data_IF_088376423407
#
_entry.id   IF_088376423407
#
_cell.length_a   1.000
_cell.length_b   1.000
_cell.length_c   1.000
_cell.angle_alpha   90.00
_cell.angle_beta   90.00
_cell.angle_gamma   90.00
#
_symmetry.space_group_name_H-M   'P 1'
#
loop_
_entity.id
_entity.type
_entity.pdbx_description
1 polymer ?
#
# COMPACT_ATOMS: atom_id res chain seq x y z
N UNK A 1 -11.09 -1.62 10.33
CA UNK A 1 -9.58 -1.95 10.24
C UNK A 1 -8.65 -1.48 11.49
N UNK A 2 -8.98 -0.14 11.68
CA UNK A 2 -8.52 -0.04 12.69
C UNK A 2 -9.25 -0.18 13.98
N UNK A 3 -10.54 -0.19 14.09
CA UNK A 3 -11.48 -0.12 14.81
C UNK A 3 -11.90 -1.77 15.42
N UNK A 4 -11.47 -2.34 14.74
CA UNK A 4 -11.40 -4.07 15.01
C UNK A 4 -9.98 -4.18 15.25
N UNK A 5 -8.65 -3.38 15.41
CA UNK A 5 -7.62 -4.31 15.77
C UNK A 5 -6.86 -5.36 14.75
N UNK A 6 -7.35 -5.58 13.15
CA UNK A 6 -7.05 -6.05 12.52
C UNK A 6 -6.39 -5.63 11.51
N UNK A 7 -5.37 -6.61 10.65
CA UNK A 7 -4.32 -6.54 10.34
C UNK A 7 -5.07 -6.10 8.63
N UNK A 8 -4.68 -5.48 7.71
CA UNK A 8 -5.55 -5.27 5.57
C UNK A 8 -5.54 -6.70 5.09
N UNK A 9 -6.70 -7.04 4.46
CA UNK A 9 -6.82 -8.32 3.85
C UNK A 9 -5.95 -8.08 2.37
N UNK A 10 -6.31 -7.13 2.06
CA UNK A 10 -5.55 -6.61 0.65
C UNK A 10 -4.83 -5.45 0.82
N UNK A 11 -3.63 -4.88 -0.08
CA UNK A 11 -2.64 -3.82 -0.39
C UNK A 11 -3.76 -2.35 -0.57
N UNK A 12 -4.64 -2.49 -1.31
CA UNK A 12 -5.27 -1.72 -2.15
C UNK A 12 -6.79 -1.47 -1.40
N UNK A 13 -7.47 -2.69 -1.19
CA UNK A 13 -8.40 -2.73 -0.69
C UNK A 13 -8.83 -3.20 0.84
N UNK A 14 -8.00 -2.82 1.73
CA UNK A 14 -7.65 -3.77 3.12
C UNK A 14 -9.09 -4.17 3.55
N UNK A 15 -10.67 -3.84 3.78
CA UNK A 15 -11.52 -4.12 4.73
C UNK A 15 -12.29 -4.97 3.52
N UNK A 16 -12.11 -5.45 2.37
CA UNK A 16 -12.50 -5.91 0.69
C UNK A 16 -13.47 -7.44 1.63
N UNK A 17 -12.74 -8.40 2.70
CA UNK A 17 -13.81 -9.14 3.86
C UNK A 17 -14.85 -9.18 4.40
N UNK A 18 -15.31 -7.83 4.48
CA UNK A 18 -16.11 -7.12 5.57
C UNK A 18 -17.27 -7.03 4.47
N UNK A 19 -18.73 -7.22 5.04
CA UNK A 19 -19.46 -6.52 4.03
C UNK A 19 -20.26 -5.59 5.10
N UNK A 20 -21.30 -4.80 4.19
CA UNK A 20 -21.79 -3.37 4.36
C UNK A 20 -22.52 -3.58 6.10
N UNK A 21 -23.52 -4.74 6.02
CA UNK A 21 -23.80 -4.72 7.27
C UNK A 21 -22.83 -4.86 8.73
N UNK A 22 -21.53 -5.66 8.45
CA UNK A 22 -20.36 -5.76 9.62
C UNK A 22 -20.01 -4.06 9.86
N UNK A 23 -19.81 -3.77 8.78
CA UNK A 23 -19.64 -2.10 9.09
C UNK A 23 -20.44 -1.23 9.30
N UNK A 24 -21.57 -1.81 9.30
CA UNK A 24 -22.99 -0.89 9.84
C UNK A 24 -22.82 -1.50 11.34
N UNK A 25 -22.60 -2.57 11.84
CA UNK A 25 -22.78 -2.74 13.40
C UNK A 25 -21.66 -2.15 13.90
N UNK A 26 -20.09 -2.78 13.33
CA UNK A 26 -19.19 -1.97 13.76
C UNK A 26 -19.67 -0.64 14.41
N UNK A 27 -20.24 0.41 13.31
CA UNK A 27 -20.01 2.22 13.53
C UNK A 27 -21.36 2.05 14.46
N UNK A 28 -22.35 1.27 14.70
CA UNK A 28 -23.07 1.67 15.87
C UNK A 28 -22.27 1.06 16.99
N UNK A 29 -21.88 0.12 17.19
CA UNK A 29 -21.15 0.01 18.38
C UNK A 29 -19.77 0.55 18.99
N UNK A 30 -19.06 1.09 17.85
CA UNK A 30 -17.62 2.28 18.29
C UNK A 30 -17.95 3.54 18.31
N UNK A 31 -18.89 3.61 17.28
CA UNK A 31 -19.13 5.10 16.72
C UNK A 31 -20.38 5.72 17.51
N UNK A 32 -21.30 4.96 17.73
CA UNK A 32 -22.75 5.12 18.57
C UNK A 32 -23.62 6.02 18.00
N UNK A 33 -23.58 5.64 16.58
CA UNK A 33 -24.56 6.13 15.49
C UNK A 33 -25.73 4.93 15.05
N UNK A 34 -26.97 5.64 14.95
CA UNK A 34 -28.26 3.88 14.58
C UNK A 34 -27.33 3.12 13.40
N UNK A 35 -28.02 2.28 14.06
CA UNK A 35 -27.56 1.08 12.54
C UNK A 35 -28.00 1.45 11.42
N UNK A 36 -27.33 1.62 10.41
CA UNK A 36 -27.95 1.69 8.94
C UNK A 36 -26.62 0.86 8.02
N UNK A 37 -26.69 0.41 6.62
CA UNK A 37 -25.76 -0.22 5.79
C UNK A 37 -26.46 1.04 4.39
N UNK A 38 -26.38 1.85 5.14
CA UNK A 38 -26.62 3.01 3.70
C UNK A 38 -25.27 3.60 3.72
N UNK A 39 -24.16 3.13 2.19
CA UNK A 39 -22.96 3.60 2.47
C UNK A 39 -23.09 4.94 2.10
N UNK A 40 -23.48 5.79 1.61
CA UNK A 40 -23.34 7.30 1.85
C UNK A 40 -23.38 7.87 3.34
N UNK A 41 -24.60 6.95 4.24
CA UNK A 41 -24.65 7.44 5.39
C UNK A 41 -23.40 6.85 6.20
N UNK A 42 -23.09 5.91 6.18
CA UNK A 42 -21.35 5.46 6.66
C UNK A 42 -20.21 5.91 6.43
N UNK A 43 -20.29 6.68 5.38
CA UNK A 43 -19.09 7.21 4.57
C UNK A 43 -18.93 8.44 5.23
N UNK A 44 -19.77 9.39 4.92
CA UNK A 44 -19.77 10.65 5.65
C UNK A 44 -19.99 10.14 7.18
N UNK A 45 -20.41 9.45 8.01
CA UNK A 45 -19.92 8.93 9.21
C UNK A 45 -18.63 8.91 9.65
N UNK A 46 -18.04 8.28 8.67
CA UNK A 46 -17.03 7.79 9.09
C UNK A 46 -15.85 9.16 8.74
N UNK A 47 -15.98 10.06 7.20
CA UNK A 47 -15.47 11.33 7.07
C UNK A 47 -16.01 12.36 8.01
N UNK A 48 -17.01 12.46 9.18
CA UNK A 48 -16.61 13.19 9.61
C UNK A 48 -15.84 13.17 11.23
N UNK A 49 -16.27 11.93 11.71
CA UNK A 49 -14.98 11.43 12.80
C UNK A 49 -13.92 11.94 13.08
N UNK A 50 -13.45 11.43 11.31
CA UNK A 50 -11.23 11.11 11.33
C UNK A 50 -11.11 12.77 10.62
N UNK A 51 -12.45 13.46 10.24
CA UNK A 51 -12.12 14.90 10.12
C UNK A 51 -11.59 15.61 11.14
N UNK A 52 -12.40 15.75 12.48
CA UNK A 52 -11.75 15.77 14.06
C UNK A 52 -10.26 16.05 14.11
N UNK A 53 -10.10 14.41 13.76
CA UNK A 53 -8.37 13.64 14.33
C UNK A 53 -7.72 14.51 12.97
N UNK A 54 -7.70 14.88 12.20
CA UNK A 54 -6.87 15.04 10.76
C UNK A 54 -6.83 16.53 11.03
N UNK A 55 -7.37 17.34 11.77
CA UNK A 55 -7.43 18.53 12.41
C UNK A 55 -6.59 18.82 13.88
N UNK A 56 -7.13 18.08 14.54
CA UNK A 56 -6.18 17.98 15.73
C UNK A 56 -4.69 17.04 16.05
N UNK A 57 -4.30 16.74 14.81
CA UNK A 57 -3.26 15.74 14.84
C UNK A 57 -1.59 16.90 14.79
N UNK A 58 -0.63 16.49 15.50
CA UNK A 58 0.33 17.41 15.57
C UNK A 58 0.95 16.76 14.03
N UNK A 59 0.90 15.50 14.56
CA UNK A 59 2.05 15.15 12.91
C UNK A 59 1.48 13.89 11.84
N UNK A 60 1.74 13.76 11.05
CA UNK A 60 1.06 13.25 9.85
C UNK A 60 1.89 12.13 9.51
N UNK A 61 2.05 10.73 9.58
CA UNK A 61 2.82 9.82 8.79
C UNK A 61 2.21 9.42 7.41
N UNK A 62 2.81 9.32 6.63
CA UNK A 62 2.71 8.61 5.36
C UNK A 62 3.30 7.85 4.66
N UNK A 63 2.96 6.74 3.65
CA UNK A 63 3.81 5.98 2.79
C UNK A 63 4.36 7.02 1.45
N UNK A 64 5.38 6.65 0.81
CA UNK A 64 5.12 7.42 -0.85
C UNK A 64 4.66 6.44 -1.45
N UNK A 65 4.54 6.65 -3.36
CA UNK A 65 4.25 5.52 -3.86
C UNK A 65 5.35 5.78 -4.67
N UNK A 66 6.14 7.14 -5.09
CA UNK A 66 6.94 7.09 -5.86
C UNK A 66 7.90 8.99 -5.46
N UNK A 67 9.03 8.92 -5.35
CA UNK A 67 9.70 9.87 -4.70
C UNK A 67 10.31 10.34 -6.35
N UNK A 68 10.79 11.84 -6.65
CA UNK A 68 11.48 11.73 -8.11
C UNK A 68 12.35 12.47 -7.86
N UNK A 69 13.56 11.64 -7.98
CA UNK A 69 15.13 12.02 -7.79
C UNK A 69 15.27 14.16 -8.55
N UNK A 70 14.82 14.52 -9.69
CA UNK A 70 15.43 15.36 -10.22
C UNK A 70 14.92 16.46 -9.33
N UNK A 71 13.50 16.14 -8.82
CA UNK A 71 12.74 17.48 -8.02
C UNK A 71 12.56 17.36 -6.40
N UNK A 72 13.01 16.02 -5.84
CA UNK A 72 12.76 15.60 -4.51
C UNK A 72 11.42 15.85 -4.49
N UNK A 73 10.74 15.63 -5.26
CA UNK A 73 9.01 15.25 -5.10
C UNK A 73 8.70 13.78 -4.57
N UNK A 74 7.56 14.45 -3.62
CA UNK A 74 7.14 12.78 -3.15
C UNK A 74 5.85 12.79 -3.93
N UNK A 75 5.26 11.44 -4.31
CA UNK A 75 4.27 10.94 -5.18
C UNK A 75 3.35 10.18 -4.07
N UNK A 76 2.32 10.73 -3.96
CA UNK A 76 1.59 10.00 -3.04
C UNK A 76 -0.10 9.58 -4.00
N UNK A 77 -0.81 8.80 -3.72
CA UNK A 77 -2.05 7.69 -4.73
C UNK A 77 -3.00 7.92 -3.87
N UNK A 78 -3.97 8.35 -3.87
CA UNK A 78 -5.19 7.99 -3.17
C UNK A 78 -6.61 8.22 -3.79
N UNK A 79 -7.59 7.36 -3.31
CA UNK A 79 -8.92 7.34 -3.56
C UNK A 79 -9.78 8.39 -2.98
N UNK A 80 -9.40 8.24 -1.36
CA UNK A 80 -10.40 8.79 -0.33
C UNK A 80 -9.84 10.26 0.09
N UNK A 81 -8.92 10.52 -0.23
CA UNK A 81 -8.17 11.88 -0.02
C UNK A 81 -7.93 12.59 1.08
N UNK A 82 -7.83 11.34 2.16
CA UNK A 82 -7.27 11.10 3.44
C UNK A 82 -5.33 10.87 3.54
N UNK A 83 -4.75 10.27 2.26
CA UNK A 83 -3.22 11.39 2.09
C UNK A 83 -2.98 12.73 1.63
N UNK A 84 -3.71 13.48 1.12
CA UNK A 84 -4.11 15.00 1.40
C UNK A 84 -4.21 15.35 2.88
N UNK A 85 -4.95 15.18 3.61
CA UNK A 85 -5.16 15.74 5.20
C UNK A 85 -4.00 15.54 5.92
N UNK A 86 -3.62 13.93 5.75
CA UNK A 86 -2.35 13.78 6.35
C UNK A 86 -1.25 14.45 6.33
N UNK A 87 -1.22 14.77 4.82
CA UNK A 87 0.10 15.59 4.55
C UNK A 87 0.45 17.33 4.49
N UNK A 88 -0.88 17.60 5.01
CA UNK A 88 -1.33 19.37 4.51
C UNK A 88 -1.41 19.73 5.96
N UNK A 89 -2.16 19.25 6.76
CA UNK A 89 -3.13 19.94 7.62
C UNK A 89 -2.17 19.94 9.62
N UNK A 90 -1.46 18.13 9.74
CA UNK A 90 -0.43 18.62 10.88
C UNK A 90 0.79 19.38 10.50
N UNK A 91 1.28 20.35 11.46
CA UNK A 91 2.52 21.38 11.23
C UNK A 91 3.20 20.42 10.91
N UNK A 92 3.39 18.85 11.22
CA UNK A 92 4.33 17.97 10.97
C UNK A 92 4.48 17.02 10.25
N UNK A 93 5.07 16.78 8.82
CA UNK A 93 4.97 15.56 8.01
C UNK A 93 6.24 14.50 8.28
N UNK A 94 5.63 13.17 8.42
CA UNK A 94 6.57 12.12 8.39
C UNK A 94 6.71 11.29 7.02
N UNK A 95 7.26 11.34 6.00
CA UNK A 95 7.27 10.26 4.89
C UNK A 95 7.92 8.74 5.05
N UNK A 96 7.59 7.95 4.77
CA UNK A 96 8.07 6.54 5.05
C UNK A 96 8.50 6.17 3.27
N UNK A 97 9.71 6.30 2.93
CA UNK A 97 9.71 5.52 1.58
C UNK A 97 10.79 4.42 1.31
N UNK A 98 10.17 3.30 1.13
CA UNK A 98 11.37 2.21 0.44
C UNK A 98 11.88 2.79 -0.26
N UNK A 99 13.71 2.45 -0.32
CA UNK A 99 14.51 3.05 -1.28
C UNK A 99 14.26 2.97 -2.99
N UNK A 100 13.42 1.72 -3.26
CA UNK A 100 12.83 0.97 -4.47
C UNK A 100 11.97 2.30 -5.15
N UNK A 101 11.35 2.74 -4.44
CA UNK A 101 10.22 4.19 -4.41
C UNK A 101 10.64 5.05 -5.17
N UNK A 102 11.54 4.85 -5.83
CA UNK A 102 12.12 6.26 -6.67
C UNK A 102 12.29 6.25 -8.47
N UNK A 103 11.68 7.31 -8.59
CA UNK A 103 12.16 7.63 -10.79
C UNK A 103 13.00 8.67 -10.94
N UNK A 104 14.19 8.50 -11.76
CA UNK A 104 14.99 9.89 -12.01
C UNK A 104 14.04 11.26 -12.59
N UNK A 105 12.45 11.28 -13.23
CA UNK A 105 12.04 12.15 -13.79
C UNK A 105 10.68 12.13 -13.57
N UNK A 106 10.13 13.30 -13.95
CA UNK A 106 8.61 13.47 -13.66
C UNK A 106 8.17 12.73 -15.04
N UNK A 107 8.90 12.64 -16.41
CA UNK A 107 8.14 12.01 -17.41
C UNK A 107 8.03 10.68 -16.90
N UNK A 108 9.36 9.84 -16.35
CA UNK A 108 9.16 8.90 -15.93
C UNK A 108 8.09 8.37 -14.84
N UNK A 109 7.65 9.14 -14.00
CA UNK A 109 6.36 9.42 -12.66
C UNK A 109 5.08 9.79 -13.70
N UNK A 110 4.97 10.14 -14.99
CA UNK A 110 3.91 10.07 -15.88
C UNK A 110 3.63 8.39 -16.10
N UNK A 111 4.43 8.00 -17.04
CA UNK A 111 4.57 6.67 -17.24
C UNK A 111 4.15 5.84 -15.88
N UNK A 112 4.63 5.64 -14.29
CA UNK A 112 4.36 5.29 -13.51
C UNK A 112 2.88 4.91 -13.14
N UNK A 113 2.72 6.54 -13.78
CA UNK A 113 1.01 7.01 -12.72
C UNK A 113 0.04 6.63 -14.05
N UNK A 114 0.76 6.33 -14.72
CA UNK A 114 -0.09 5.44 -16.16
C UNK A 114 -0.43 3.79 -15.79
N UNK A 115 0.36 3.05 -15.35
CA UNK A 115 0.65 1.86 -15.13
C UNK A 115 -0.40 1.19 -13.85
N UNK A 116 -0.11 2.45 -12.84
CA UNK A 116 -0.32 1.76 -11.41
C UNK A 116 -2.03 2.02 -11.34
N UNK A 117 -3.08 2.67 -11.56
CA UNK A 117 -3.98 2.62 -11.60
C UNK A 117 -4.86 1.87 -12.28
N UNK A 118 -4.59 2.04 -13.19
CA UNK A 118 -5.02 1.09 -14.47
C UNK A 118 -5.16 -0.55 -13.84
N UNK A 119 -3.90 -0.83 -13.58
CA UNK A 119 -3.49 -1.88 -13.42
C UNK A 119 -4.18 -2.19 -11.95
N UNK A 120 -4.09 -1.51 -10.90
CA UNK A 120 -4.69 -1.42 -9.73
C UNK A 120 -6.61 -1.61 -9.40
N UNK A 121 -6.88 -0.51 -9.78
CA UNK A 121 -8.43 0.33 -9.64
C UNK A 121 -8.95 -0.19 -11.61
N UNK A 122 -8.68 -0.28 -12.13
CA UNK A 122 -8.98 0.04 -13.75
C UNK A 122 -8.96 0.99 -13.82
N UNK A 123 -8.73 2.37 -13.01
CA UNK A 123 -8.66 3.85 -13.14
C UNK A 123 -7.81 4.43 -14.35
N UNK A 124 -8.38 5.68 -15.38
CA UNK A 124 -6.93 5.93 -15.67
C UNK A 124 -6.29 6.74 -15.34
N UNK A 125 -6.45 7.20 -13.86
CA UNK A 125 -5.57 8.03 -13.00
C UNK A 125 -6.19 7.63 -11.65
N UNK A 126 -5.49 7.81 -10.48
CA UNK A 126 -6.59 7.53 -9.16
C UNK A 126 -7.62 9.02 -8.98
N UNK A 127 -8.45 9.22 -7.87
CA UNK A 127 -9.16 10.41 -7.24
C UNK A 127 -8.09 11.33 -7.34
N UNK A 128 -7.17 11.25 -6.21
CA UNK A 128 -6.33 11.77 -6.00
C UNK A 128 -4.82 11.47 -6.50
N UNK A 129 -3.96 12.09 -7.23
CA UNK A 129 -2.71 12.48 -7.19
C UNK A 129 -1.71 13.47 -6.87
N UNK A 130 -1.06 13.57 -5.37
CA UNK A 130 -0.57 14.28 -5.15
C UNK A 130 0.62 14.60 -5.29
N UNK A 131 1.61 15.38 -5.57
CA UNK A 131 2.98 15.95 -5.75
C UNK A 131 3.63 16.63 -4.52
N UNK A 132 3.77 16.89 -4.21
CA UNK A 132 4.52 17.85 -2.66
C UNK A 132 6.38 17.61 -2.88
N UNK A 133 6.43 19.17 -3.51
CA UNK A 133 7.58 19.08 -3.61
C UNK A 133 8.36 19.64 -2.07
N UNK A 134 7.96 20.76 -1.48
CA UNK A 134 8.23 21.35 -0.19
C UNK A 134 7.55 21.09 1.60
N UNK A 135 7.87 21.79 2.11
CA UNK A 135 7.12 21.73 3.07
C UNK A 135 6.38 23.02 2.88
N UNK A 136 5.21 24.17 3.48
CA UNK A 136 4.56 24.74 3.55
C UNK A 136 5.84 26.13 3.25
N UNK A 137 5.80 26.89 2.21
CA UNK A 137 6.00 28.05 2.44
C UNK A 137 5.26 29.46 2.90
N UNK A 138 7.04 30.54 2.74
CA UNK A 138 6.01 31.59 3.54
C UNK A 138 4.94 32.14 2.38
N UNK A 139 3.38 32.59 3.03
CA UNK A 139 2.40 33.39 1.96
C UNK A 139 1.24 31.87 1.47
N UNK A 140 1.97 30.90 1.47
CA UNK A 140 1.06 29.57 1.27
C UNK A 140 0.13 29.65 2.55
N UNK A 141 -1.40 29.14 2.15
CA UNK A 141 -2.28 28.90 3.46
C UNK A 141 -2.79 27.21 3.80
N UNK A 142 -1.76 26.42 3.22
CA UNK A 142 -1.93 24.69 3.94
C UNK A 142 -0.50 24.02 3.62
N UNK A 143 -0.55 23.09 4.47
CA UNK A 143 1.16 22.31 4.41
C UNK A 143 1.68 22.26 5.12
N UNK A 144 2.24 21.15 5.53
CA UNK A 144 2.84 20.66 6.92
C UNK A 144 4.02 21.86 6.81
N UNK A 145 4.42 22.28 8.09
CA UNK A 145 5.36 23.35 8.36
C UNK A 145 6.91 23.12 8.68
N UNK A 146 7.19 21.43 8.58
CA UNK A 146 7.85 20.54 8.74
C UNK A 146 7.70 19.22 7.92
N UNK A 147 8.47 18.57 7.25
CA UNK A 147 8.70 17.30 6.91
C UNK A 147 9.97 16.77 7.36
N UNK A 148 9.84 15.47 7.15
CA UNK A 148 10.64 14.45 7.50
C UNK A 148 10.76 13.53 5.84
N UNK A 149 11.58 12.53 5.41
CA UNK A 149 11.76 11.74 4.90
C UNK A 149 12.52 10.62 5.13
N UNK A 150 12.00 9.58 5.64
CA UNK A 150 12.86 8.36 6.10
C UNK A 150 12.54 7.57 4.94
N UNK A 151 14.14 7.43 4.45
CA UNK A 151 14.45 6.21 3.52
C UNK A 151 15.14 4.87 3.91
N UNK A 152 14.06 4.11 4.10
CA UNK A 152 14.19 2.54 4.38
C UNK A 152 14.48 1.92 4.03
N UNK A 153 15.67 1.17 3.90
CA UNK A 153 16.48 -0.08 3.45
C UNK A 153 15.51 -1.69 4.21
N UNK A 154 15.81 -1.26 5.27
CA UNK A 154 15.29 -2.69 6.06
C UNK A 154 15.05 -4.04 5.03
N UNK A 155 16.27 -4.36 4.56
CA UNK A 155 16.72 -5.38 3.76
C UNK A 155 16.88 -5.37 2.23
N UNK A 156 16.33 -4.48 1.96
CA UNK A 156 16.38 -3.97 0.44
C UNK A 156 17.46 -4.06 -0.25
N UNK A 157 18.42 -3.33 0.16
CA UNK A 157 20.31 -3.63 -0.25
C UNK A 157 20.38 -5.40 -0.81
N UNK A 158 20.10 -5.95 0.83
CA UNK A 158 20.58 -7.55 0.31
C UNK A 158 19.64 -8.10 -0.91
N UNK A 159 18.27 -7.76 -0.65
CA UNK A 159 17.50 -8.05 -1.92
C UNK A 159 17.45 -7.59 -3.29
N UNK A 160 18.27 -6.34 -3.19
CA UNK A 160 19.03 -6.23 -4.26
C UNK A 160 20.17 -6.12 -5.22
N UNK A 161 20.83 -7.25 -4.17
CA UNK A 161 22.16 -7.91 -4.43
C UNK A 161 21.56 -9.28 -4.62
N UNK A 162 20.49 -10.09 -4.31
CA UNK A 162 20.08 -11.27 -4.62
C UNK A 162 19.56 -11.53 -5.89
N UNK A 163 19.83 -12.83 -6.49
CA UNK A 163 18.32 -13.65 -7.42
C UNK A 163 17.11 -13.25 -7.28
N UNK A 164 16.41 -12.16 -6.48
CA UNK A 164 15.09 -11.61 -6.07
C UNK A 164 15.44 -10.36 -6.06
N UNK A 165 15.79 -9.66 -6.96
CA UNK A 165 16.39 -8.27 -7.11
C UNK A 165 14.97 -7.40 -7.98
N UNK A 166 14.56 -7.96 -9.03
CA UNK A 166 13.28 -7.95 -9.96
C UNK A 166 11.70 -8.00 -8.88
N UNK A 167 11.92 -8.21 -7.72
CA UNK A 167 10.35 -8.07 -6.43
C UNK A 167 10.79 -6.46 -6.13
N UNK A 168 11.91 -5.78 -6.27
CA UNK A 168 11.90 -4.37 -5.84
C UNK A 168 11.31 -3.57 -7.19
N UNK A 169 10.97 -3.95 -8.84
CA UNK A 169 10.45 -3.59 -9.29
C UNK A 169 8.89 -3.25 -9.02
N UNK A 170 8.43 -3.48 -8.16
CA UNK A 170 6.70 -3.90 -7.78
C UNK A 170 6.46 -2.44 -7.65
N UNK A 171 5.65 -2.31 -8.41
CA UNK A 171 4.87 -1.01 -8.29
C UNK A 171 3.50 -0.41 -7.18
N UNK A 172 3.45 -1.62 -6.64
CA UNK A 172 2.20 -2.39 -5.23
C UNK A 172 0.77 -1.92 -5.85
N UNK A 173 0.69 -1.97 -7.11
CA UNK A 173 -0.57 -1.76 -8.01
C UNK A 173 -1.74 -3.35 -7.26
N UNK A 174 -1.12 -4.33 -7.17
CA UNK A 174 -2.19 -5.24 -6.32
C UNK A 174 -2.63 -6.21 -7.75
N UNK A 175 -2.13 -6.02 -8.84
CA UNK A 175 -2.79 -6.92 -9.78
C UNK A 175 -2.14 -8.21 -9.65
N UNK A 176 -1.41 -8.85 -9.69
CA UNK A 176 -0.82 -9.69 -9.08
C UNK A 176 -1.63 -10.63 -8.02
N UNK A 177 -2.19 -10.00 -6.96
CA UNK A 177 -2.73 -10.54 -5.85
C UNK A 177 -4.42 -10.79 -6.38
N UNK A 178 -4.79 -10.00 -7.06
CA UNK A 178 -6.12 -10.06 -7.76
C UNK A 178 -5.99 -11.73 -9.42
N UNK A 179 -4.86 -11.72 -9.78
CA UNK A 179 -5.09 -12.26 -10.75
C UNK A 179 -4.55 -14.06 -9.79
N UNK A 180 -3.95 -14.04 -9.40
CA UNK A 180 -3.68 -15.01 -8.33
C UNK A 180 -5.26 -16.08 -7.75
N UNK A 181 -4.93 -17.24 -8.31
CA UNK A 181 -6.59 -18.29 -7.51
C UNK A 181 -6.61 -18.37 -6.15
N UNK A 182 -5.30 -18.74 -5.80
CA UNK A 182 -4.99 -18.62 -4.58
C UNK A 182 -5.31 -17.69 -3.39
N UNK A 183 -4.85 -16.25 -3.81
CA UNK A 183 -5.19 -15.30 -3.03
C UNK A 183 -6.57 -15.00 -3.12
N UNK A 184 -7.39 -14.71 -4.08
CA UNK A 184 -8.26 -15.05 -4.78
C UNK A 184 -9.79 -15.59 -3.47
N UNK A 185 -9.35 -17.11 -3.21
CA UNK A 185 -9.90 -18.26 -2.48
C UNK A 185 -9.70 -17.79 -1.25
N UNK A 186 -8.27 -17.54 -0.51
CA UNK A 186 -7.97 -17.27 0.96
C UNK A 186 -7.84 -15.61 1.42
N UNK A 187 -7.85 -14.91 0.19
CA UNK A 187 -7.52 -13.58 0.87
C UNK A 187 -6.17 -13.54 1.56
N UNK A 188 -5.65 -11.97 2.14
CA UNK A 188 -4.38 -11.93 2.25
C UNK A 188 -3.99 -12.19 3.65
N UNK A 189 -5.52 -12.53 4.98
CA UNK A 189 -5.05 -13.06 6.22
C UNK A 189 -4.83 -14.41 6.44
N UNK A 190 -4.45 -15.57 5.17
CA UNK A 190 -4.41 -16.49 5.17
C UNK A 190 -2.62 -16.40 4.93
N UNK A 191 -1.81 -15.77 4.91
CA UNK A 191 -0.25 -15.80 4.37
C UNK A 191 0.39 -14.87 5.44
N UNK A 192 0.54 -16.40 6.79
CA UNK A 192 0.51 -16.42 7.52
C UNK A 192 2.43 -17.00 7.58
N UNK A 193 3.34 -16.24 8.71
CA UNK A 193 4.26 -16.59 9.00
C UNK A 193 4.36 -18.16 9.84
N UNK A 194 5.49 -18.63 9.80
CA UNK A 194 5.46 -20.01 11.01
C UNK A 194 5.21 -19.72 12.34
N UNK A 195 5.50 -18.61 13.03
CA UNK A 195 5.30 -18.15 13.77
C UNK A 195 3.87 -17.71 14.40
N UNK A 196 3.14 -17.47 13.19
CA UNK A 196 1.65 -17.34 13.55
C UNK A 196 1.48 -15.63 13.18
N UNK A 197 2.36 -14.53 12.74
CA UNK A 197 2.30 -13.31 12.47
C UNK A 197 1.52 -13.03 10.80
N UNK A 198 0.63 -12.39 10.51
CA UNK A 198 0.17 -12.27 9.54
C UNK A 198 1.55 -11.00 8.60
N UNK A 199 1.63 -11.71 7.70
CA UNK A 199 2.61 -11.11 6.20
C UNK A 199 1.97 -9.69 5.94
N UNK A 200 2.97 -8.66 6.32
CA UNK A 200 2.72 -7.43 5.77
C UNK A 200 2.34 -7.40 4.41
N UNK A 201 2.77 -8.39 3.46
CA UNK A 201 2.90 -8.37 1.81
C UNK A 201 2.02 -9.43 1.74
N UNK A 202 0.54 -9.75 1.43
CA UNK A 202 0.46 -11.21 1.17
C UNK A 202 0.42 -11.32 -0.68
N UNK A 203 -0.01 -12.08 -0.97
CA UNK A 203 -0.26 -12.98 -2.74
C UNK A 203 1.47 -12.96 -2.94
N UNK A 204 1.54 -13.37 -4.76
CA UNK A 204 2.79 -13.33 -5.30
C UNK A 204 3.55 -12.51 -4.97
N UNK A 205 3.80 -11.51 -5.02
CA UNK A 205 4.71 -10.53 -4.69
C UNK A 205 4.87 -10.46 -3.27
N UNK A 206 3.98 -10.93 -2.28
CA UNK A 206 4.07 -11.12 -0.73
C UNK A 206 4.92 -12.22 -0.57
N UNK A 207 4.85 -13.44 -1.34
CA UNK A 207 5.19 -14.24 -0.91
C UNK A 207 6.90 -14.32 -1.25
N UNK A 208 7.19 -13.46 -2.49
CA UNK A 208 8.52 -13.00 -2.57
C UNK A 208 9.34 -12.14 -1.68
N UNK A 209 8.76 -10.90 -1.88
CA UNK A 209 9.29 -9.38 -1.01
C UNK A 209 9.41 -10.19 0.63
N UNK A 210 8.53 -10.74 1.14
CA UNK A 210 8.54 -10.95 2.49
C UNK A 210 9.84 -11.94 3.11
N UNK A 211 9.78 -12.98 2.38
CA UNK A 211 11.55 -13.73 2.83
C UNK A 211 12.55 -12.97 2.76
N UNK A 212 12.80 -12.03 2.05
CA UNK A 212 14.22 -11.23 1.93
C UNK A 212 13.65 -9.62 2.85
N UNK A 213 12.36 -9.60 3.04
CA UNK A 213 12.74 -7.97 4.15
C UNK A 213 12.28 -8.51 5.33
N UNK A 214 11.73 -9.66 5.76
CA UNK A 214 11.70 -9.70 7.35
C UNK A 214 11.89 -11.02 7.43
N UNK A 215 12.42 -12.03 6.92
CA UNK A 215 13.55 -13.43 6.94
C UNK A 215 12.26 -14.54 6.45
N UNK A 216 13.37 -15.63 7.18
CA UNK A 216 13.05 -16.85 6.49
C UNK A 216 11.73 -17.42 7.37
N UNK A 217 10.81 -16.87 8.00
CA UNK A 217 10.00 -16.95 8.44
C UNK A 217 8.48 -16.89 7.66
N UNK A 218 9.02 -16.48 6.43
CA UNK A 218 7.64 -16.21 5.14
C UNK A 218 8.04 -17.03 4.25
N UNK A 219 9.05 -18.02 4.22
CA UNK A 219 9.85 -18.78 2.93
C UNK A 219 8.86 -19.67 2.58
N UNK A 220 8.14 -19.89 3.54
CA UNK A 220 7.01 -20.85 3.35
C UNK A 220 5.76 -20.70 2.21
N UNK A 221 5.62 -19.37 2.32
CA UNK A 221 4.44 -19.00 1.63
C UNK A 221 5.02 -18.75 0.07
N UNK A 222 5.58 -18.97 -0.39
CA UNK A 222 6.25 -19.82 -1.68
C UNK A 222 5.72 -20.85 -2.21
N UNK A 223 5.31 -22.18 -1.29
CA UNK A 223 4.14 -23.17 -1.75
C UNK A 223 3.20 -23.04 -1.56
N UNK A 224 2.07 -21.57 -1.42
CA UNK A 224 1.02 -21.91 -1.48
C UNK A 224 0.60 -21.58 -3.43
N UNK A 225 1.44 -20.92 -3.50
CA UNK A 225 1.49 -20.57 -5.45
C UNK A 225 1.04 -22.15 -5.68
N UNK A 226 0.12 -21.99 -6.71
CA UNK A 226 0.00 -23.26 -8.21
C UNK A 226 1.60 -22.68 -9.42
N UNK A 227 2.08 -21.89 -9.24
CA UNK A 227 2.73 -21.84 -10.00
C UNK A 227 2.07 -21.59 -11.68
N UNK A 228 0.76 -21.14 -11.63
CA UNK A 228 0.53 -21.10 -13.07
C UNK A 228 0.38 -19.98 -14.50
N UNK A 229 1.74 -18.94 -13.80
CA UNK A 229 1.51 -17.98 -14.68
C UNK A 229 0.82 -16.65 -14.83
N UNK A 230 -0.78 -17.12 -14.55
CA UNK A 230 -1.18 -15.55 -14.10
C UNK A 230 -1.06 -14.36 -13.50
N UNK A 231 -0.25 -14.72 -12.43
CA UNK A 231 0.40 -13.15 -11.81
C UNK A 231 1.96 -12.78 -12.60
N UNK A 232 2.23 -13.47 -13.68
CA UNK A 232 3.29 -12.71 -14.31
C UNK A 232 2.83 -12.11 -15.60
N UNK A 233 1.42 -12.68 -16.29
CA UNK A 233 0.42 -11.51 -17.64
C UNK A 233 -0.37 -10.49 -16.44
N UNK A 234 -0.33 -10.72 -15.54
CA UNK A 234 -1.22 -9.37 -15.22
C UNK A 234 0.01 -8.46 -14.67
N UNK A 235 1.03 -8.46 -14.48
CA UNK A 235 2.48 -7.53 -13.90
C UNK A 235 2.04 -6.24 -14.93
N UNK A 236 1.91 -5.28 -14.55
CA UNK A 236 2.60 -3.99 -15.37
C UNK A 236 3.62 -3.67 -15.95
N UNK A 237 4.77 -4.26 -14.95
CA UNK A 237 6.05 -3.85 -14.78
C UNK A 237 6.82 -5.17 -15.10
N UNK A 238 6.59 -6.42 -15.81
CA UNK A 238 6.89 -7.67 -16.06
C UNK A 238 7.74 -8.36 -15.23
N UNK A 239 7.71 -8.30 -13.94
CA UNK A 239 8.14 -9.27 -12.88
C UNK A 239 7.74 -10.53 -13.16
N UNK A 240 8.82 -11.69 -13.33
CA UNK A 240 8.09 -12.81 -13.47
C UNK A 240 8.21 -13.83 -11.92
N UNK A 241 7.00 -13.41 -11.69
CA UNK A 241 6.52 -13.60 -10.07
C UNK A 241 6.55 -15.25 -10.11
N UNK A 242 6.67 -16.24 -10.95
CA UNK A 242 6.77 -17.83 -10.83
C UNK A 242 7.98 -17.70 -10.73
N UNK A 243 8.97 -17.30 -11.77
CA UNK A 243 10.68 -17.52 -11.73
C UNK A 243 11.00 -17.43 -10.15
N UNK A 244 10.60 -16.12 -9.51
CA UNK A 244 11.11 -15.59 -7.65
C UNK A 244 10.76 -16.66 -7.30
N UNK A 245 8.78 -16.89 -7.43
CA UNK A 245 8.57 -17.90 -6.47
C UNK A 245 9.51 -19.35 -6.70
N UNK A 246 9.77 -19.71 -7.48
CA UNK A 246 10.53 -21.29 -7.63
C UNK A 246 11.92 -20.98 -7.29
N UNK A 247 12.65 -19.72 -6.91
CA UNK A 247 13.87 -19.30 -6.33
C UNK A 247 13.79 -19.28 -5.01
N UNK A 248 12.67 -18.73 -4.45
CA UNK A 248 12.52 -18.74 -3.13
C UNK A 248 11.81 -20.25 -2.52
N UNK A 249 11.60 -21.37 -2.93
CA UNK A 249 11.10 -22.52 -2.88
C UNK A 249 12.39 -22.92 -2.51
N UNK A 250 13.76 -23.17 -3.37
CA UNK A 250 14.72 -23.28 -3.87
C UNK A 250 16.02 -22.56 -2.17
N UNK A 251 15.62 -21.73 -1.65
CA UNK A 251 16.17 -21.36 -0.96
C UNK A 251 17.52 -20.23 -1.01
N UNK A 252 16.99 -19.66 -2.49
CA UNK A 252 17.63 -18.69 -3.10
C UNK A 252 17.07 -17.35 -3.27
#
# INVERSE_FOLDING_TARGET
MQLRGEKPAHIITPAVHLRRADVGRLFHEKLGIPYTEDIPTLTDTARKVLREVFLAADIGISGVNFGVAETGTLCIVTNEGNGRMVTTMPPVHIALMGMERIVPTLDDLALMLSLLPRSATGQKLSVYTQLIHSPRRAGETDGAQERHLVIIDNGRSRLRNSPLHEALYCIRCGACLNACPVFRELGGHAYVGSDGSIAPYPGPIGSVVSPGLLGENFVHLAQASSLCGACKDACPVDIDLPKLLTRVRAGK
#
